data_IF_660416600803
#
_entry.id   IF_660416600803
#
_cell.length_a   1.000
_cell.length_b   1.000
_cell.length_c   1.000
_cell.angle_alpha   90.00
_cell.angle_beta   90.00
_cell.angle_gamma   90.00
#
_symmetry.space_group_name_H-M   'P 1'
#
loop_
_entity.id
_entity.type
_entity.pdbx_description
1 polymer ?
#
# COMPACT_ATOMS: atom_id res chain seq x y z
N UNK A 1 10.93 15.73 0.32
CA UNK A 1 10.88 16.77 1.52
C UNK A 1 9.32 16.95 1.23
N UNK A 2 8.49 16.49 1.95
CA UNK A 2 7.05 16.64 1.96
C UNK A 2 6.80 18.11 2.53
N UNK A 3 6.08 19.30 2.02
CA UNK A 3 5.51 19.91 1.92
C UNK A 3 4.05 20.24 1.99
N UNK A 4 3.68 19.36 2.79
CA UNK A 4 2.36 18.88 3.29
C UNK A 4 1.69 20.80 3.74
N UNK A 5 1.06 21.57 2.91
CA UNK A 5 0.50 22.34 3.57
C UNK A 5 -0.57 22.18 4.22
N UNK A 6 -0.84 22.08 5.20
CA UNK A 6 -1.66 22.04 6.35
C UNK A 6 -1.80 23.01 6.59
N UNK A 7 -3.58 23.89 6.03
CA UNK A 7 -3.36 25.29 6.13
C UNK A 7 -4.37 25.37 8.11
N UNK A 8 -4.09 24.53 9.01
CA UNK A 8 -4.08 24.59 10.18
C UNK A 8 -3.45 25.37 10.66
N UNK A 9 -4.02 26.74 11.41
CA UNK A 9 -2.90 28.01 11.87
C UNK A 9 -2.81 27.21 13.27
N UNK A 10 -2.28 26.12 13.73
CA UNK A 10 -1.95 25.55 14.99
C UNK A 10 -0.81 24.47 14.84
N UNK A 11 -0.85 24.41 13.31
CA UNK A 11 0.22 23.51 12.71
C UNK A 11 1.37 24.45 12.69
N UNK A 12 2.09 24.87 14.34
CA UNK A 12 3.69 24.95 14.31
C UNK A 12 4.46 23.76 13.45
N UNK A 13 5.58 23.92 12.87
CA UNK A 13 6.63 23.15 12.34
C UNK A 13 7.46 23.33 13.76
N UNK A 14 7.19 21.94 13.97
CA UNK A 14 7.53 21.45 15.49
C UNK A 14 9.26 21.13 15.16
N UNK A 15 9.60 21.29 14.09
CA UNK A 15 11.08 20.91 13.20
C UNK A 15 11.72 22.54 13.67
N UNK A 16 11.52 23.16 13.32
CA UNK A 16 11.93 24.74 13.97
C UNK A 16 12.42 24.52 15.19
N UNK A 17 11.85 23.86 16.10
CA UNK A 17 12.45 23.81 17.94
C UNK A 17 13.13 22.27 18.04
N UNK A 18 13.39 21.63 17.41
CA UNK A 18 14.25 20.19 17.33
C UNK A 18 16.15 20.33 17.91
N UNK A 19 15.79 20.13 18.95
CA UNK A 19 17.43 20.33 19.64
C UNK A 19 18.04 19.50 19.96
N UNK A 20 17.24 17.53 19.39
CA UNK A 20 17.90 16.92 19.10
C UNK A 20 17.69 16.31 17.90
N UNK A 21 18.39 15.47 17.47
CA UNK A 21 18.37 13.96 16.90
C UNK A 21 18.29 12.92 17.16
N UNK A 22 18.22 12.49 18.38
CA UNK A 22 18.21 11.24 18.84
C UNK A 22 16.88 10.36 18.39
N UNK A 23 15.29 11.05 18.14
CA UNK A 23 14.60 10.29 17.14
C UNK A 23 14.82 9.95 16.14
N UNK A 24 15.44 10.97 15.30
CA UNK A 24 15.83 10.76 13.95
C UNK A 24 16.64 9.66 14.03
N UNK A 25 17.59 9.36 14.68
CA UNK A 25 18.67 8.65 14.45
C UNK A 25 17.97 7.33 14.97
N UNK A 26 17.18 7.21 15.50
CA UNK A 26 16.25 5.58 16.61
C UNK A 26 15.89 5.51 15.39
N UNK A 27 14.84 6.21 14.73
CA UNK A 27 14.28 5.92 13.47
C UNK A 27 14.90 4.92 12.02
N UNK A 28 15.95 5.54 11.86
CA UNK A 28 17.43 5.59 11.23
C UNK A 28 17.71 4.18 11.25
N UNK A 29 18.04 3.76 12.61
CA UNK A 29 18.63 2.20 13.21
C UNK A 29 17.58 1.32 13.51
N UNK A 30 16.18 1.76 13.37
CA UNK A 30 15.14 0.56 13.71
C UNK A 30 14.59 0.42 11.96
N UNK A 31 14.98 1.39 10.95
CA UNK A 31 14.85 1.57 9.40
C UNK A 31 15.55 0.03 9.30
N UNK A 32 16.83 0.22 9.52
CA UNK A 32 18.16 -0.52 8.84
C UNK A 32 18.04 -1.81 9.48
N UNK A 33 17.92 -1.89 10.60
CA UNK A 33 17.92 -3.24 11.59
C UNK A 33 16.45 -3.94 10.28
N UNK A 34 15.22 -3.11 10.67
CA UNK A 34 14.53 -4.33 10.14
C UNK A 34 14.98 -4.82 8.70
N UNK A 35 15.14 -3.81 7.69
CA UNK A 35 15.23 -4.39 6.25
C UNK A 35 16.59 -5.35 6.51
N UNK A 36 17.59 -5.15 7.27
CA UNK A 36 18.64 -6.25 7.29
C UNK A 36 18.03 -7.29 7.99
N UNK A 37 17.09 -7.65 8.50
CA UNK A 37 17.09 -9.20 9.61
C UNK A 37 15.95 -9.72 9.17
N UNK A 38 14.72 -8.96 8.08
CA UNK A 38 13.49 -9.27 7.67
C UNK A 38 13.77 -9.50 6.34
N UNK A 39 13.80 -8.25 5.46
CA UNK A 39 13.88 -8.09 3.88
C UNK A 39 15.48 -7.63 3.34
N UNK A 40 16.15 -7.96 3.46
CA UNK A 40 17.78 -8.00 3.21
C UNK A 40 17.23 -7.34 1.59
N UNK A 41 17.95 -6.06 1.23
CA UNK A 41 17.94 -5.50 -0.48
C UNK A 41 18.77 -6.40 -1.28
N UNK A 42 18.06 -6.61 -2.27
CA UNK A 42 18.83 -7.66 -3.55
C UNK A 42 18.72 -9.06 -2.89
N UNK A 43 18.41 -9.23 -2.03
CA UNK A 43 18.63 -10.71 -1.38
C UNK A 43 17.88 -11.15 -1.95
N UNK A 44 17.72 -13.32 -2.10
CA UNK A 44 16.73 -13.73 -2.27
C UNK A 44 16.05 -14.77 -0.70
N UNK A 45 15.17 -14.04 -0.18
CA UNK A 45 14.44 -14.25 0.70
C UNK A 45 12.93 -14.96 0.71
N UNK A 46 12.62 -15.02 -0.38
CA UNK A 46 11.33 -15.66 -0.36
C UNK A 46 11.26 -17.08 -0.42
N UNK A 47 10.91 -17.93 0.09
CA UNK A 47 10.84 -19.02 0.08
C UNK A 47 9.95 -20.28 0.42
N UNK A 48 9.12 -20.77 -0.38
CA UNK A 48 8.41 -21.49 -0.40
C UNK A 48 7.91 -22.65 -0.46
N UNK A 49 7.77 -23.26 0.68
CA UNK A 49 7.55 -25.25 0.86
C UNK A 49 6.07 -25.90 0.56
N UNK A 50 6.08 -26.93 -0.17
CA UNK A 50 4.81 -27.76 0.13
C UNK A 50 4.33 -27.91 1.56
N UNK A 51 3.46 -27.67 1.99
CA UNK A 51 2.47 -27.70 3.55
C UNK A 51 2.06 -28.88 4.21
N UNK A 52 2.07 -29.18 5.21
CA UNK A 52 1.96 -30.70 5.86
C UNK A 52 0.40 -31.27 5.31
N UNK A 53 -0.26 -30.86 3.83
CA UNK A 53 -1.23 -31.68 3.66
C UNK A 53 -0.77 -31.94 2.47
N UNK A 54 0.23 -31.98 2.11
CA UNK A 54 0.84 -32.81 1.05
C UNK A 54 1.23 -34.09 1.72
N UNK A 55 1.52 -35.05 0.68
CA UNK A 55 1.64 -36.29 1.27
C UNK A 55 3.37 -36.25 1.01
N UNK A 56 3.92 -37.27 1.65
CA UNK A 56 5.47 -36.71 1.73
C UNK A 56 5.82 -37.30 0.62
N UNK A 57 5.35 -38.60 -0.12
CA UNK A 57 5.95 -39.25 -1.55
C UNK A 57 5.86 -38.01 -2.59
N UNK A 58 4.94 -36.74 -2.48
CA UNK A 58 4.59 -36.10 -3.27
C UNK A 58 5.30 -34.52 -3.51
N UNK A 59 5.86 -34.88 -2.37
CA UNK A 59 6.29 -33.27 -1.58
C UNK A 59 8.23 -33.03 -2.16
N UNK A 60 8.67 -33.80 -2.51
CA UNK A 60 9.66 -33.56 -3.22
C UNK A 60 9.73 -33.29 -4.83
N UNK A 61 8.60 -33.79 -5.37
CA UNK A 61 8.26 -32.59 -6.85
C UNK A 61 7.85 -32.22 -6.64
N UNK A 62 6.87 -31.68 -5.79
CA UNK A 62 6.30 -30.19 -5.35
C UNK A 62 7.19 -28.92 -4.93
N UNK A 63 8.17 -29.37 -4.19
CA UNK A 63 9.22 -28.39 -3.91
C UNK A 63 10.54 -27.68 -5.04
N UNK A 64 10.32 -28.83 -5.83
CA UNK A 64 11.14 -28.66 -7.09
C UNK A 64 10.51 -27.79 -7.66
N UNK A 65 9.31 -27.86 -8.08
CA UNK A 65 8.51 -26.97 -8.70
C UNK A 65 8.37 -25.44 -7.80
N UNK A 66 7.69 -25.86 -6.66
CA UNK A 66 8.27 -24.18 -5.97
C UNK A 66 9.23 -23.41 -5.64
N UNK A 67 10.46 -23.90 -5.49
CA UNK A 67 11.77 -23.36 -6.08
C UNK A 67 11.99 -22.97 -7.74
N UNK A 68 11.67 -23.20 -7.92
CA UNK A 68 11.62 -22.39 -9.69
C UNK A 68 10.52 -20.83 -9.30
N UNK A 69 9.85 -21.32 -8.90
CA UNK A 69 8.25 -20.09 -8.78
C UNK A 69 9.03 -19.44 -7.75
N UNK A 70 9.85 -19.41 -6.57
CA UNK A 70 10.57 -18.59 -5.28
C UNK A 70 11.71 -17.74 -5.84
N UNK A 71 12.59 -18.85 -7.65
CA UNK A 71 13.53 -17.96 -8.37
C UNK A 71 12.92 -16.94 -8.98
N UNK A 72 11.82 -16.68 -9.94
CA UNK A 72 11.10 -15.95 -10.35
C UNK A 72 10.61 -14.99 -9.72
N UNK A 73 9.95 -15.31 -8.69
CA UNK A 73 9.38 -14.10 -7.10
C UNK A 73 10.84 -13.48 -6.93
N UNK A 74 11.54 -13.82 -6.45
CA UNK A 74 13.02 -13.63 -5.93
C UNK A 74 13.72 -12.11 -6.90
N UNK A 75 13.27 -12.37 -8.50
CA UNK A 75 13.62 -11.63 -9.48
C UNK A 75 12.76 -10.79 -9.77
N UNK A 76 11.32 -10.75 -9.65
CA UNK A 76 10.35 -10.15 -9.73
C UNK A 76 10.43 -8.70 -8.78
N UNK A 77 10.94 -9.80 -7.36
CA UNK A 77 11.03 -8.16 -6.06
C UNK A 77 12.39 -7.64 -6.32
N UNK A 78 13.12 -8.37 -6.84
CA UNK A 78 14.68 -7.13 -7.20
C UNK A 78 14.41 -6.83 -8.12
N UNK A 79 13.73 -6.35 -9.32
CA UNK A 79 13.36 -5.28 -9.93
C UNK A 79 12.00 -4.28 -10.21
N UNK A 80 11.58 -4.95 -8.77
CA UNK A 80 10.80 -3.87 -8.66
C UNK A 80 10.91 -2.36 -7.32
N UNK A 81 9.98 -2.03 -7.18
CA UNK A 81 10.59 -0.57 -5.52
C UNK A 81 10.21 -1.17 -4.65
N UNK A 82 9.88 -2.54 -3.94
CA UNK A 82 10.08 -3.33 -3.19
C UNK A 82 11.03 -2.77 -1.93
N UNK A 83 12.56 -2.37 -1.94
CA UNK A 83 13.13 -2.56 -1.21
C UNK A 83 13.50 -0.96 -0.60
N UNK A 84 13.27 -0.25 -1.90
CA UNK A 84 12.71 1.29 -1.53
C UNK A 84 11.41 1.23 -0.51
N UNK A 85 10.55 1.12 -1.27
CA UNK A 85 9.06 1.11 -0.38
C UNK A 85 9.31 0.54 0.88
N UNK A 86 9.65 -0.73 1.25
CA UNK A 86 9.59 -1.23 2.34
C UNK A 86 10.78 -0.59 3.58
N UNK A 87 11.64 0.30 3.03
CA UNK A 87 12.34 1.22 4.18
C UNK A 87 11.31 2.57 4.57
N UNK A 88 10.21 3.10 3.37
CA UNK A 88 9.57 4.41 3.43
C UNK A 88 8.21 3.53 4.96
N UNK A 89 8.46 2.33 4.28
CA UNK A 89 7.03 1.58 5.11
C UNK A 89 7.93 1.14 6.51
N UNK A 90 8.71 1.24 6.87
CA UNK A 90 9.59 0.70 8.48
C UNK A 90 9.52 2.07 9.09
N UNK A 91 9.54 3.20 8.15
CA UNK A 91 9.22 4.26 8.72
C UNK A 91 8.24 4.66 9.37
N UNK A 92 7.11 4.74 8.88
CA UNK A 92 5.36 4.82 9.38
C UNK A 92 5.44 3.75 10.25
N UNK A 93 6.01 2.69 10.28
CA UNK A 93 6.05 1.46 11.25
C UNK A 93 6.09 1.84 12.66
N UNK A 94 7.43 2.33 12.09
CA UNK A 94 8.42 3.19 13.92
C UNK A 94 7.63 4.10 14.62
N UNK A 95 6.60 5.08 13.60
CA UNK A 95 5.70 6.04 14.02
C UNK A 95 4.32 5.13 14.81
N UNK A 96 3.86 3.66 14.41
CA UNK A 96 2.82 3.60 14.55
C UNK A 96 2.42 1.94 13.56
N UNK A 97 1.80 2.55 12.64
CA UNK A 97 1.29 1.45 11.72
C UNK A 97 1.83 2.20 10.29
N UNK A 98 1.99 0.85 9.79
CA UNK A 98 2.19 1.27 8.20
C UNK A 98 1.29 0.28 6.96
N UNK A 99 1.41 0.92 6.12
CA UNK A 99 0.27 0.38 4.70
C UNK A 99 1.32 0.72 3.72
N UNK A 100 0.90 -0.56 3.40
CA UNK A 100 1.58 -1.04 1.68
C UNK A 100 0.56 -1.58 0.58
N UNK A 101 0.62 -0.75 -0.54
CA UNK A 101 -0.28 -1.19 -2.13
C UNK A 101 0.87 -2.35 -2.33
N UNK A 102 -0.08 -3.41 -3.08
CA UNK A 102 0.36 -4.31 -4.16
C UNK A 102 0.11 -4.39 -5.24
N UNK A 103 0.52 -3.22 -6.00
CA UNK A 103 -0.08 -3.01 -7.42
C UNK A 103 0.07 -3.82 -8.73
N UNK A 104 -0.32 -4.32 -9.84
CA UNK A 104 -0.24 -4.89 -10.93
C UNK A 104 0.90 -3.36 -11.59
N UNK A 105 2.15 -4.35 -11.77
CA UNK A 105 3.01 -3.26 -13.04
C UNK A 105 2.58 -3.17 -14.01
N UNK A 106 3.00 -2.25 -15.04
CA UNK A 106 2.91 -1.81 -16.09
C UNK A 106 3.18 -2.41 -17.18
N UNK A 107 4.69 -2.95 -17.30
CA UNK A 107 5.25 -4.08 -17.83
C UNK A 107 5.88 -5.48 -17.69
N UNK A 108 6.13 -5.96 -18.52
CA UNK A 108 6.50 -7.67 -18.40
C UNK A 108 7.95 -7.50 -17.63
N UNK A 109 8.83 -6.41 -17.71
CA UNK A 109 9.90 -6.62 -16.59
C UNK A 109 9.76 -6.03 -15.06
N UNK A 110 8.71 -5.48 -14.94
CA UNK A 110 8.48 -5.33 -13.56
C UNK A 110 6.72 -5.34 -13.26
N UNK A 111 6.25 -6.69 -13.29
CA UNK A 111 4.93 -7.13 -13.38
C UNK A 111 4.39 -6.72 -11.88
N UNK A 112 5.13 -6.45 -10.64
CA UNK A 112 4.67 -6.05 -9.47
C UNK A 112 5.23 -4.73 -8.95
N UNK A 113 4.44 -3.85 -9.27
CA UNK A 113 4.48 -2.76 -7.94
C UNK A 113 4.24 -2.40 -6.33
N UNK A 114 5.48 -1.78 -5.56
CA UNK A 114 4.95 -1.80 -4.31
C UNK A 114 4.98 -0.33 -4.02
N UNK A 115 4.18 0.68 -3.13
CA UNK A 115 3.47 1.93 -2.94
C UNK A 115 3.38 1.90 -1.39
N UNK A 116 4.43 2.61 -0.46
CA UNK A 116 4.03 2.64 0.59
C UNK A 116 2.91 4.05 0.93
N UNK A 117 1.91 3.85 1.79
CA UNK A 117 0.75 5.05 1.92
C UNK A 117 1.26 5.64 3.71
N UNK A 118 1.32 7.10 3.31
CA UNK A 118 2.10 7.64 4.27
C UNK A 118 0.84 7.56 5.52
N UNK A 119 1.42 7.58 6.60
CA UNK A 119 0.33 7.45 7.72
C UNK A 119 -0.64 8.25 7.92
N UNK A 120 -0.37 9.48 7.41
CA UNK A 120 -1.35 10.68 7.74
C UNK A 120 -2.22 10.39 6.37
N UNK A 121 -2.26 9.67 5.44
CA UNK A 121 -3.44 9.45 4.52
C UNK A 121 -4.42 8.46 4.17
N UNK A 122 -4.40 7.29 6.11
CA UNK A 122 -5.22 6.62 5.79
C UNK A 122 -5.44 6.11 7.35
N UNK A 123 -6.21 5.49 8.13
CA UNK A 123 -7.04 5.21 8.84
C UNK A 123 -8.10 4.02 8.60
N UNK A 124 -7.43 3.06 9.68
CA UNK A 124 -8.17 1.61 9.79
C UNK A 124 -9.15 1.66 10.64
N UNK A 125 -10.22 0.31 10.63
CA UNK A 125 -11.09 0.43 11.50
C UNK A 125 -10.90 -1.39 11.89
N UNK A 126 -10.77 -1.21 13.24
CA UNK A 126 -10.55 -3.05 13.86
C UNK A 126 -11.99 -3.56 14.10
N UNK A 127 -12.52 -4.21 13.52
CA UNK A 127 -13.83 -5.12 14.41
C UNK A 127 -12.97 -5.26 16.14
N UNK A 128 -14.74 -6.21 16.27
CA UNK A 128 -14.53 -6.81 17.67
C UNK A 128 -13.51 -8.32 18.28
N UNK A 129 -13.45 -8.52 16.88
CA UNK A 129 -12.20 -9.73 16.87
C UNK A 129 -10.71 -9.21 16.54
N UNK A 130 -10.63 -8.05 16.88
CA UNK A 130 -9.42 -6.78 16.85
C UNK A 130 -8.70 -7.37 15.29
N UNK A 131 -9.47 -7.92 13.93
CA UNK A 131 -8.81 -7.63 12.64
C UNK A 131 -9.24 -6.26 12.16
N UNK A 132 -8.44 -5.80 11.03
CA UNK A 132 -8.66 -4.79 10.22
C UNK A 132 -9.95 -4.99 9.35
N UNK A 133 -11.22 -4.18 9.88
CA UNK A 133 -12.24 -4.92 8.87
C UNK A 133 -12.78 -3.61 7.99
N UNK A 134 -11.99 -2.20 8.09
CA UNK A 134 -11.94 -1.50 7.35
C UNK A 134 -10.63 -0.34 7.02
N UNK A 135 -10.35 -0.25 5.99
CA UNK A 135 -9.29 0.50 5.95
C UNK A 135 -10.11 1.73 4.89
N UNK A 136 -9.40 3.61 5.11
CA UNK A 136 -10.02 4.37 4.86
C UNK A 136 -8.95 5.19 4.21
N UNK A 137 -8.56 5.14 3.05
CA UNK A 137 -7.66 6.47 2.28
C UNK A 137 -8.27 7.97 1.97
N UNK A 138 -7.43 8.64 2.62
CA UNK A 138 -7.78 10.31 1.93
C UNK A 138 -6.56 11.00 1.42
N UNK A 139 -7.14 10.92 0.05
CA UNK A 139 -5.58 11.68 -0.59
C UNK A 139 -6.29 12.77 -1.75
N UNK A 140 -5.11 13.67 -2.43
CA UNK A 140 -5.32 14.68 -3.11
C UNK A 140 -4.90 13.80 -4.46
N UNK A 141 -5.10 14.10 -5.36
CA UNK A 141 -4.72 13.62 -6.88
C UNK A 141 -5.70 14.54 -8.12
N UNK A 142 -4.78 14.74 -9.22
CA UNK A 142 -5.18 15.32 -10.47
C UNK A 142 -5.90 14.48 -11.25
N UNK A 143 -7.22 14.74 -11.74
CA UNK A 143 -8.43 14.45 -12.72
C UNK A 143 -7.88 13.48 -13.22
N UNK A 144 -6.84 13.80 -13.90
CA UNK A 144 -6.21 12.90 -15.38
C UNK A 144 -5.73 11.94 -14.80
N UNK A 145 -4.92 12.00 -13.43
CA UNK A 145 -4.31 10.34 -12.79
C UNK A 145 -5.41 9.88 -12.42
N UNK A 146 -6.69 10.25 -11.56
CA UNK A 146 -7.99 9.68 -11.72
C UNK A 146 -8.22 8.42 -12.50
N UNK A 147 -8.31 9.24 -13.67
CA UNK A 147 -9.00 8.48 -15.02
C UNK A 147 -7.52 7.60 -15.40
N UNK A 148 -6.76 8.00 -15.42
CA UNK A 148 -5.85 6.90 -15.80
C UNK A 148 -5.81 5.76 -14.99
N UNK A 149 -5.55 5.89 -13.17
CA UNK A 149 -5.81 4.94 -12.46
C UNK A 149 -6.81 4.20 -12.47
N UNK A 150 -8.05 4.52 -13.09
CA UNK A 150 -9.59 4.00 -13.11
C UNK A 150 -10.13 3.90 -14.00
N UNK A 151 -9.71 3.48 -15.46
CA UNK A 151 -10.21 4.08 -16.81
C UNK A 151 -11.94 3.60 -17.18
N UNK A 152 -12.50 2.47 -16.28
CA UNK A 152 -13.95 2.23 -16.30
C UNK A 152 -14.75 3.34 -15.54
N UNK A 153 -14.32 4.61 -14.86
CA UNK A 153 -14.99 5.60 -14.47
C UNK A 153 -15.59 6.28 -15.89
N UNK A 154 -16.98 6.14 -15.95
CA UNK A 154 -17.54 6.46 -17.11
C UNK A 154 -18.20 7.88 -16.41
N UNK A 155 -18.39 8.24 -15.46
CA UNK A 155 -19.00 9.54 -14.95
C UNK A 155 -18.03 10.79 -14.48
N UNK A 156 -17.14 10.77 -14.67
CA UNK A 156 -15.49 11.31 -14.88
C UNK A 156 -15.93 12.02 -16.03
N UNK A 157 -16.77 13.17 -16.34
CA UNK A 157 -16.62 14.42 -16.93
C UNK A 157 -15.80 15.24 -16.96
N UNK A 158 -14.79 14.98 -17.94
CA UNK A 158 -13.40 16.47 -17.78
C UNK A 158 -13.76 17.25 -19.29
N UNK A 159 -13.43 18.38 -19.11
CA UNK A 159 -13.48 19.41 -19.63
C UNK A 159 -11.58 19.22 -20.05
N UNK A 160 -11.19 19.86 -21.20
CA UNK A 160 -9.70 20.03 -21.28
C UNK A 160 -8.82 20.90 -20.10
N UNK A 161 -10.00 22.04 -19.73
CA UNK A 161 -9.20 22.82 -18.14
C UNK A 161 -9.87 22.13 -17.36
N UNK A 162 -10.19 21.12 -16.70
CA UNK A 162 -10.25 20.28 -15.68
C UNK A 162 -9.44 19.18 -15.88
N UNK A 163 -8.10 19.14 -16.28
CA UNK A 163 -7.38 17.54 -16.55
C UNK A 163 -6.31 18.32 -15.14
N UNK A 164 -5.91 19.21 -14.99
CA UNK A 164 -4.87 19.67 -14.05
C UNK A 164 -5.72 20.22 -12.44
N UNK A 165 -6.72 20.17 -12.38
CA UNK A 165 -7.29 20.35 -11.36
C UNK A 165 -7.08 18.97 -10.26
N UNK A 166 -7.31 19.68 -9.59
CA UNK A 166 -6.94 18.13 -8.12
C UNK A 166 -8.65 18.01 -7.42
N UNK A 167 -8.45 16.53 -7.48
CA UNK A 167 -9.27 16.36 -6.63
C UNK A 167 -9.23 15.39 -5.54
N UNK A 168 -9.87 15.86 -4.38
CA UNK A 168 -10.10 14.92 -2.99
C UNK A 168 -10.49 13.62 -2.69
N UNK A 169 -9.83 12.90 -3.04
CA UNK A 169 -10.47 11.08 -2.79
C UNK A 169 -10.03 10.82 -1.61
N UNK A 170 -11.81 10.18 -1.54
CA UNK A 170 -11.44 8.81 -0.60
C UNK A 170 -11.41 7.71 -1.01
N UNK A 171 -10.54 6.63 -0.80
CA UNK A 171 -10.56 5.25 -1.01
C UNK A 171 -10.88 4.62 -0.09
N UNK A 172 -12.00 3.48 -0.13
CA UNK A 172 -12.20 3.17 0.85
C UNK A 172 -12.76 2.06 0.44
N UNK A 173 -12.10 0.26 1.36
CA UNK A 173 -12.35 -1.22 1.43
C UNK A 173 -12.58 -1.15 3.07
N UNK A 174 -13.94 -2.24 2.72
CA UNK A 174 -14.35 -2.49 3.89
C UNK A 174 -15.57 -3.87 3.88
N UNK A 175 -15.24 -4.71 5.39
CA UNK A 175 -16.01 -6.24 5.12
C UNK A 175 -17.43 -5.75 5.67
N UNK A 176 -18.25 -6.56 4.55
CA UNK A 176 -19.52 -6.54 5.04
C UNK A 176 -20.11 -8.04 5.22
N UNK A 177 -20.28 -7.89 7.04
CA UNK A 177 -20.43 -8.92 7.84
C UNK A 177 -21.68 -9.96 7.62
N UNK A 178 -22.56 -8.72 6.88
CA UNK A 178 -24.03 -9.52 6.26
C UNK A 178 -23.83 -10.07 4.95
N UNK A 179 -23.66 -9.80 4.16
CA UNK A 179 -23.35 -10.21 2.57
C UNK A 179 -22.10 -10.99 2.76
N UNK A 180 -21.28 -11.04 3.49
CA UNK A 180 -19.74 -11.82 3.38
C UNK A 180 -19.23 -11.73 2.43
N UNK A 181 -18.73 -10.46 1.91
CA UNK A 181 -18.02 -9.72 0.72
C UNK A 181 -17.20 -8.28 1.62
N UNK A 182 -16.51 -8.10 0.57
CA UNK A 182 -15.49 -6.95 0.81
C UNK A 182 -15.97 -5.89 -0.56
N UNK A 183 -16.25 -4.76 -0.13
CA UNK A 183 -16.77 -3.45 -0.84
C UNK A 183 -15.22 -2.68 -1.11
N UNK A 184 -14.97 -2.52 -2.22
CA UNK A 184 -14.61 -1.37 -2.71
C UNK A 184 -14.57 -0.79 -3.19
N UNK A 185 -14.95 1.13 -2.34
CA UNK A 185 -15.23 2.34 -2.99
C UNK A 185 -14.86 3.51 -2.97
N UNK A 186 -14.84 3.93 -4.39
CA UNK A 186 -13.75 5.40 -4.54
C UNK A 186 -14.76 6.43 -4.26
N UNK A 187 -15.17 7.46 -3.90
CA UNK A 187 -15.64 8.36 -3.99
C UNK A 187 -15.06 9.75 -3.80
N UNK A 188 -15.53 10.90 -4.93
CA UNK A 188 -15.07 12.02 -4.76
C UNK A 188 -15.63 12.92 -3.78
N UNK A 189 -14.96 13.70 -2.58
CA UNK A 189 -14.89 14.30 -1.58
C UNK A 189 -15.88 15.18 -2.01
N UNK A 190 -15.15 16.41 -2.81
CA UNK A 190 -15.72 17.80 -3.15
C UNK A 190 -17.14 17.55 -4.08
N UNK A 191 -17.55 16.72 -4.51
CA UNK A 191 -18.99 16.85 -4.45
C UNK A 191 -19.84 15.11 -4.06
N UNK A 192 -19.25 14.28 -3.44
CA UNK A 192 -20.04 13.49 -2.31
C UNK A 192 -20.26 12.53 -3.44
N UNK A 193 -20.04 12.53 -4.53
CA UNK A 193 -20.58 11.64 -5.48
C UNK A 193 -19.55 9.78 -5.63
N UNK A 194 -20.06 9.08 -5.69
CA UNK A 194 -19.45 7.79 -5.55
C UNK A 194 -19.00 7.72 -7.51
N UNK A 195 -18.07 7.41 -7.37
CA UNK A 195 -16.89 7.17 -8.48
C UNK A 195 -16.45 5.47 -8.92
N UNK A 196 -16.56 4.70 -8.33
CA UNK A 196 -16.53 3.38 -8.24
C UNK A 196 -17.11 2.86 -7.51
N UNK A 197 -18.02 1.27 -7.29
CA UNK A 197 -18.10 0.35 -6.44
C UNK A 197 -17.71 -0.64 -6.82
N UNK A 198 -16.80 -1.51 -6.17
CA UNK A 198 -16.39 -2.66 -6.35
C UNK A 198 -17.24 -4.29 -5.44
N UNK A 199 -17.22 -5.38 -5.59
CA UNK A 199 -17.51 -6.06 -4.63
C UNK A 199 -16.53 -7.31 -4.94
N UNK A 200 -15.63 -7.77 -3.96
CA UNK A 200 -15.02 -8.88 -3.76
C UNK A 200 -15.00 -9.87 -2.74
N UNK A 201 -15.19 -11.28 -3.23
CA UNK A 201 -15.29 -12.56 -2.50
C UNK A 201 -14.22 -12.49 -1.41
N UNK A 202 -12.95 -12.33 -1.77
CA UNK A 202 -11.68 -12.24 -0.66
C UNK A 202 -10.93 -10.68 -0.47
N UNK A 203 -10.83 -10.56 0.49
CA UNK A 203 -9.77 -9.41 0.69
C UNK A 203 -9.00 -8.89 -0.47
N UNK A 204 -9.45 -7.46 -1.13
CA UNK A 204 -8.47 -7.21 -2.61
C UNK A 204 -7.72 -6.78 -2.29
#
# INVERSE_FOLDING_TARGET
TYSGSNNNPDYQDRRSNQYSSTAENSANEFVNTMQDLLCPPQANWIDIEAGPLFKDEDKEGANEELAKICTVANEYKNLSTFDMTFSEFCYDLFAGTACMLVLKGEDMYSPICFKAIPITEYCIEEGADGHVCAVYRKYTMRKELVKEQWPELKNLKMTKEDQDKDMDILETCYYDKALKVYHYVVIDMQNTSELLSREYKTNP
#
